data_IF_477517037944
#
_entry.id   IF_477517037944
#
_cell.length_a   1.000
_cell.length_b   1.000
_cell.length_c   1.000
_cell.angle_alpha   90.00
_cell.angle_beta   90.00
_cell.angle_gamma   90.00
#
_symmetry.space_group_name_H-M   'P 1'
#
loop_
_entity.id
_entity.type
_entity.pdbx_description
1 polymer ?
#
# COMPACT_ATOMS: atom_id res chain seq x y z
N UNK A 1 -66.91 -25.41 45.79
CA UNK A 1 -65.23 -24.73 46.10
C UNK A 1 -64.94 -23.33 45.65
N UNK A 2 -64.89 -22.08 46.30
CA UNK A 2 -65.15 -21.21 45.78
C UNK A 2 -63.51 -20.47 45.55
N UNK A 3 -63.46 -20.22 44.37
CA UNK A 3 -62.29 -18.83 44.22
C UNK A 3 -61.86 -18.21 45.17
N UNK A 4 -60.90 -17.44 45.77
CA UNK A 4 -60.70 -16.10 46.40
C UNK A 4 -60.90 -14.94 45.66
N UNK A 5 -61.84 -13.97 46.32
CA UNK A 5 -61.87 -12.75 45.33
C UNK A 5 -61.22 -11.81 45.85
N UNK A 6 -60.28 -11.14 44.75
CA UNK A 6 -58.56 -10.09 44.85
C UNK A 6 -59.28 -8.88 45.03
N UNK A 7 -59.44 -8.57 46.10
CA UNK A 7 -59.68 -7.18 46.69
C UNK A 7 -58.81 -6.17 45.78
N UNK A 8 -59.66 -5.19 45.11
CA UNK A 8 -59.44 -3.64 44.29
C UNK A 8 -58.49 -3.14 44.96
N UNK A 9 -56.92 -2.91 45.04
CA UNK A 9 -55.96 -2.05 45.39
C UNK A 9 -56.26 -0.49 45.24
N UNK A 10 -56.09 0.20 46.62
CA UNK A 10 -56.74 1.80 46.13
C UNK A 10 -55.85 2.50 45.40
N UNK A 11 -56.77 3.54 44.70
CA UNK A 11 -56.25 4.49 43.64
C UNK A 11 -54.90 5.28 43.62
N UNK A 12 -54.34 5.46 44.99
CA UNK A 12 -53.11 5.95 44.93
C UNK A 12 -52.51 4.93 45.00
N UNK A 13 -52.36 3.82 45.36
CA UNK A 13 -50.97 2.85 44.55
C UNK A 13 -51.08 2.34 43.68
N UNK A 14 -51.62 2.28 42.55
CA UNK A 14 -52.27 2.51 41.61
C UNK A 14 -51.28 3.64 40.23
N UNK A 15 -51.91 4.88 41.03
CA UNK A 15 -50.75 5.78 40.59
C UNK A 15 -49.50 5.84 40.75
N UNK A 16 -49.01 5.38 41.91
CA UNK A 16 -47.45 5.53 42.34
C UNK A 16 -46.82 4.66 41.28
N UNK A 17 -47.34 2.91 40.93
CA UNK A 17 -47.02 2.10 40.16
C UNK A 17 -46.97 2.71 38.51
N UNK A 18 -47.85 3.46 38.31
CA UNK A 18 -48.01 3.87 36.89
C UNK A 18 -47.10 5.27 36.62
N UNK A 19 -47.01 6.18 37.43
CA UNK A 19 -45.56 7.18 37.84
C UNK A 19 -44.01 6.03 37.56
N UNK A 20 -43.93 5.92 38.11
CA UNK A 20 -43.15 4.91 38.58
C UNK A 20 -42.53 3.96 36.82
N UNK A 21 -43.98 3.17 36.52
CA UNK A 21 -43.26 2.39 35.49
C UNK A 21 -42.54 3.60 34.46
N UNK A 22 -43.78 4.57 34.06
CA UNK A 22 -43.34 5.75 33.42
C UNK A 22 -42.61 6.68 33.06
N UNK A 23 -41.74 6.44 34.40
CA UNK A 23 -40.26 7.12 35.04
C UNK A 23 -39.32 6.29 34.48
N UNK A 24 -39.61 4.57 34.70
CA UNK A 24 -38.40 3.78 34.44
C UNK A 24 -38.54 3.98 33.18
N UNK A 25 -39.79 3.46 32.19
CA UNK A 25 -39.75 3.63 30.87
C UNK A 25 -39.14 4.62 30.15
N UNK A 26 -39.36 5.87 30.74
CA UNK A 26 -38.69 7.36 30.37
C UNK A 26 -37.33 7.05 30.83
N UNK A 27 -36.85 6.72 31.70
CA UNK A 27 -35.10 6.56 31.78
C UNK A 27 -34.71 5.39 30.73
N UNK A 28 -35.83 4.32 30.07
CA UNK A 28 -35.20 3.40 28.90
C UNK A 28 -35.27 3.99 27.93
N UNK A 29 -35.92 5.03 27.54
CA UNK A 29 -35.56 5.70 26.60
C UNK A 29 -34.89 6.83 26.46
N UNK A 30 -34.67 7.30 27.72
CA UNK A 30 -33.38 8.37 27.48
C UNK A 30 -32.22 8.20 27.90
N UNK A 31 -31.68 6.76 27.52
CA UNK A 31 -30.47 6.37 26.52
C UNK A 31 -30.00 6.98 25.79
N UNK A 32 -29.82 8.00 25.43
CA UNK A 32 -28.70 8.38 24.75
C UNK A 32 -28.32 7.49 23.31
N UNK A 33 -28.66 7.40 22.22
CA UNK A 33 -27.91 6.53 21.58
C UNK A 33 -26.47 7.52 21.41
N UNK A 34 -25.73 6.66 22.65
CA UNK A 34 -24.14 7.44 22.56
C UNK A 34 -23.39 7.43 21.47
N UNK A 35 -23.37 8.19 20.44
CA UNK A 35 -23.13 7.87 18.67
C UNK A 35 -21.78 6.76 19.12
N UNK A 36 -21.44 5.98 18.62
CA UNK A 36 -20.38 4.78 18.80
C UNK A 36 -19.09 5.85 18.61
N UNK A 37 -17.96 5.74 18.97
CA UNK A 37 -17.17 6.89 18.69
C UNK A 37 -16.35 6.40 17.51
N UNK A 38 -16.60 7.23 16.10
CA UNK A 38 -15.96 6.90 14.58
C UNK A 38 -14.71 5.96 14.98
N UNK A 39 -13.71 6.44 15.55
CA UNK A 39 -12.48 5.98 15.91
C UNK A 39 -12.64 4.39 16.33
N UNK A 40 -13.53 3.44 17.04
CA UNK A 40 -13.80 2.55 17.53
C UNK A 40 -14.64 1.41 16.09
N UNK A 41 -14.91 2.25 15.44
CA UNK A 41 -16.09 1.49 13.99
C UNK A 41 -14.94 1.28 13.17
N UNK A 42 -14.03 2.50 12.77
CA UNK A 42 -13.06 2.33 12.11
C UNK A 42 -11.79 1.19 12.27
N UNK A 43 -11.72 0.77 13.45
CA UNK A 43 -10.72 0.17 14.21
C UNK A 43 -11.55 -1.55 13.79
N UNK A 44 -12.29 -2.15 13.52
CA UNK A 44 -13.36 -2.70 13.30
C UNK A 44 -12.81 -3.04 11.97
N UNK A 45 -13.09 -2.28 10.96
CA UNK A 45 -12.93 -2.04 9.54
C UNK A 45 -11.52 -2.26 9.26
N UNK A 46 -10.34 -1.60 9.77
CA UNK A 46 -9.00 -2.21 10.11
C UNK A 46 -8.33 -3.41 10.30
N UNK A 47 -8.95 -3.84 11.22
CA UNK A 47 -9.02 -5.22 11.58
C UNK A 47 -9.02 -5.90 10.41
N UNK A 48 -10.61 -6.01 9.98
CA UNK A 48 -10.96 -6.98 8.61
C UNK A 48 -10.32 -6.38 7.63
N UNK A 49 -10.09 -5.12 6.86
CA UNK A 49 -9.34 -5.05 6.18
C UNK A 49 -7.35 -6.19 6.50
N UNK A 50 -7.03 -6.10 7.61
CA UNK A 50 -6.03 -6.79 7.80
C UNK A 50 -5.96 -8.52 7.63
N UNK A 51 -7.15 -8.81 8.04
CA UNK A 51 -7.78 -10.30 7.79
C UNK A 51 -8.44 -10.59 6.29
N UNK A 52 -8.01 -9.80 5.56
CA UNK A 52 -8.82 -10.00 3.87
C UNK A 52 -7.48 -10.35 3.29
N UNK A 53 -6.77 -9.17 3.19
CA UNK A 53 -5.07 -9.18 2.83
C UNK A 53 -4.26 -10.26 3.30
N UNK A 54 -4.50 -10.63 4.44
CA UNK A 54 -3.78 -12.17 4.67
C UNK A 54 -4.29 -13.64 4.03
N UNK A 55 -5.70 -13.78 3.23
CA UNK A 55 -6.12 -14.65 2.59
C UNK A 55 -6.17 -13.93 0.93
N UNK A 56 -5.55 -13.10 0.16
CA UNK A 56 -5.51 -12.25 -0.80
C UNK A 56 -4.67 -13.76 -1.27
N UNK A 57 -4.98 -14.11 -2.36
CA UNK A 57 -4.46 -15.08 -3.62
C UNK A 57 -4.97 -14.78 -5.08
N UNK A 58 -4.33 -15.54 -6.18
CA UNK A 58 -4.56 -15.32 -7.04
C UNK A 58 -6.28 -15.75 -7.54
N UNK A 59 -6.60 -16.98 -6.54
CA UNK A 59 -7.76 -17.43 -6.96
C UNK A 59 -8.79 -16.31 -6.03
N UNK A 60 -8.27 -15.77 -5.16
CA UNK A 60 -9.90 -14.47 -4.13
C UNK A 60 -9.25 -13.62 -4.80
N UNK A 61 -8.62 -12.95 -5.44
CA UNK A 61 -8.45 -11.83 -5.53
C UNK A 61 -9.93 -10.38 -5.88
N UNK A 62 -10.33 -10.99 -6.96
CA UNK A 62 -11.80 -10.75 -7.27
C UNK A 62 -12.23 -10.53 -6.42
N UNK A 63 -12.99 -11.47 -5.38
CA UNK A 63 -13.94 -11.75 -4.28
C UNK A 63 -13.20 -10.71 -3.26
N UNK A 64 -12.13 -10.82 -2.95
CA UNK A 64 -11.32 -9.89 -1.85
C UNK A 64 -11.21 -8.39 -2.16
N UNK A 65 -10.71 -8.04 -3.49
CA UNK A 65 -11.37 -6.65 -3.73
C UNK A 65 -12.73 -6.39 -3.70
N UNK A 66 -13.46 -6.66 -3.76
CA UNK A 66 -15.34 -6.66 -3.93
C UNK A 66 -15.40 -5.81 -2.08
N UNK A 67 -15.03 -7.03 -1.40
CA UNK A 67 -14.95 -6.90 -0.04
C UNK A 67 -14.19 -6.25 0.74
N UNK A 68 -12.91 -5.82 0.61
CA UNK A 68 -12.30 -4.72 0.86
C UNK A 68 -12.26 -3.21 0.66
N UNK A 69 -13.22 -2.92 -0.64
CA UNK A 69 -13.72 -1.92 -1.16
C UNK A 69 -14.97 -1.66 -0.42
N UNK A 70 -15.93 -2.33 0.49
CA UNK A 70 -16.46 -2.47 0.90
C UNK A 70 -16.59 -1.96 2.53
N UNK A 71 -15.24 -2.04 3.03
CA UNK A 71 -14.97 -1.62 3.92
C UNK A 71 -14.11 -0.23 4.11
N UNK A 72 -14.14 0.10 2.89
CA UNK A 72 -13.33 1.79 2.88
C UNK A 72 -14.34 2.92 3.51
N UNK A 73 -14.65 2.72 4.62
CA UNK A 73 -15.78 3.83 5.17
C UNK A 73 -15.29 5.16 5.29
N UNK A 74 -14.25 5.51 4.79
CA UNK A 74 -13.51 7.32 5.45
C UNK A 74 -12.10 7.02 4.65
N UNK A 75 -11.77 8.53 4.45
CA UNK A 75 -10.41 8.55 3.88
C UNK A 75 -9.45 7.91 4.88
N UNK A 76 -9.41 7.85 6.08
CA UNK A 76 -8.80 7.31 7.06
C UNK A 76 -8.32 6.01 6.65
N UNK A 77 -9.84 5.13 6.99
CA UNK A 77 -9.50 3.84 6.23
C UNK A 77 -8.81 3.48 5.04
N UNK A 78 -9.41 4.08 3.98
CA UNK A 78 -8.57 3.88 3.12
C UNK A 78 -6.53 4.25 3.21
N UNK A 79 -6.45 4.98 3.95
CA UNK A 79 -5.12 5.74 3.68
C UNK A 79 -4.23 4.25 4.97
N UNK A 80 -4.94 3.93 5.46
CA UNK A 80 -4.61 2.32 6.05
C UNK A 80 -4.39 1.19 5.50
N UNK A 81 -5.71 1.01 4.58
CA UNK A 81 -5.19 -0.11 3.33
C UNK A 81 -4.35 -0.21 2.89
N UNK A 82 -4.25 1.18 1.80
CA UNK A 82 -2.76 1.18 1.35
C UNK A 82 -1.54 1.44 1.82
N UNK A 83 -1.75 1.61 2.98
CA UNK A 83 -0.61 1.56 3.88
C UNK A 83 0.41 -0.13 3.69
N UNK A 84 -0.50 -0.42 4.58
CA UNK A 84 -0.71 -2.09 4.48
C UNK A 84 -0.27 -2.93 3.69
N UNK A 85 -1.31 -2.45 2.22
CA UNK A 85 -0.59 -3.32 1.18
C UNK A 85 1.07 -2.95 0.53
N UNK A 86 1.44 -1.63 0.44
CA UNK A 86 2.78 -1.37 0.10
C UNK A 86 3.79 -2.08 1.63
N UNK A 87 3.22 -2.39 2.46
CA UNK A 87 3.97 -2.61 3.87
C UNK A 87 4.23 -4.09 3.66
N UNK A 88 3.13 -4.85 2.78
CA UNK A 88 3.15 -6.19 3.00
C UNK A 88 3.64 -6.47 1.67
N UNK A 89 3.77 -5.61 0.50
CA UNK A 89 4.80 -5.72 -0.61
C UNK A 89 5.97 -6.04 -0.09
N UNK A 90 6.27 -5.09 0.57
CA UNK A 90 7.96 -4.91 0.40
C UNK A 90 8.59 -5.70 1.04
N UNK A 91 7.87 -6.41 2.12
CA UNK A 91 7.81 -7.82 3.01
C UNK A 91 8.26 -9.23 1.96
N UNK A 92 7.24 -9.41 1.30
CA UNK A 92 6.54 -10.07 0.64
C UNK A 92 6.45 -10.25 -1.03
N UNK A 93 7.81 -9.93 -1.38
CA UNK A 93 8.43 -9.91 -3.04
C UNK A 93 7.92 -10.66 -3.96
N UNK A 94 7.32 -12.27 -3.46
CA UNK A 94 6.86 -13.04 -4.19
C UNK A 94 5.41 -12.78 -4.21
N UNK A 95 4.43 -11.99 -3.45
CA UNK A 95 3.29 -11.53 -4.09
C UNK A 95 3.27 -10.25 -4.68
N UNK A 96 4.01 -9.16 -5.08
CA UNK A 96 4.06 -8.04 -5.63
C UNK A 96 3.00 -7.67 -6.72
N UNK A 97 3.31 -8.62 -7.48
CA UNK A 97 2.27 -8.90 -8.50
C UNK A 97 0.63 -9.01 -8.07
N UNK A 98 0.28 -9.79 -7.21
CA UNK A 98 -0.94 -9.94 -6.70
C UNK A 98 -0.97 -8.73 -5.99
N UNK A 99 -0.84 -8.08 -5.19
CA UNK A 99 -0.63 -6.51 -4.50
C UNK A 99 -1.10 -5.49 -5.84
N UNK A 100 -0.33 -5.37 -6.88
CA UNK A 100 -0.56 -4.58 -7.83
C UNK A 100 -1.53 -4.69 -8.69
N UNK A 101 -2.16 -5.98 -8.72
CA UNK A 101 -3.29 -6.67 -9.57
C UNK A 101 -4.71 -6.36 -8.34
N UNK A 102 -4.30 -6.34 -7.07
CA UNK A 102 -5.23 -6.03 -5.84
C UNK A 102 -6.08 -4.21 -5.97
N UNK A 103 -4.60 -3.91 -5.92
CA UNK A 103 -5.02 -2.36 -6.51
C UNK A 103 -5.62 -1.94 -7.93
N UNK A 104 -5.67 -2.52 -8.34
CA UNK A 104 -5.87 -2.43 -9.71
C UNK A 104 -7.41 -2.52 -9.98
N UNK A 105 -7.91 -3.87 -9.26
CA UNK A 105 -9.20 -4.19 -8.87
C UNK A 105 -9.82 -3.29 -7.83
N UNK A 106 -9.36 -3.05 -7.20
CA UNK A 106 -9.75 -1.71 -6.19
C UNK A 106 -10.28 -0.60 -7.07
N UNK A 107 -9.22 -0.24 -7.72
CA UNK A 107 -9.54 0.99 -8.46
C UNK A 107 -10.83 1.01 -9.38
N UNK A 108 -10.68 -0.76 -10.49
CA UNK A 108 -12.03 -0.49 -10.94
C UNK A 108 -13.27 -0.71 -10.11
N UNK A 109 -13.40 -1.52 -9.43
CA UNK A 109 -14.76 -1.43 -8.55
C UNK A 109 -14.85 0.19 -8.12
N UNK A 110 -14.32 0.74 -7.85
CA UNK A 110 -14.15 2.45 -7.07
C UNK A 110 -14.85 2.88 -8.63
N UNK A 111 -14.42 3.20 -9.90
CA UNK A 111 -14.91 3.32 -10.99
C UNK A 111 -16.41 2.67 -11.25
N UNK A 112 -16.32 1.86 -11.00
CA UNK A 112 -17.56 1.26 -11.61
C UNK A 112 -19.45 1.51 -10.49
N UNK A 113 -18.34 1.47 -9.12
CA UNK A 113 -19.39 1.95 -7.83
C UNK A 113 -19.76 3.24 -7.71
N UNK A 114 -18.70 3.82 -8.21
CA UNK A 114 -18.50 5.41 -7.69
C UNK A 114 -17.50 5.66 -7.11
N UNK A 115 -17.05 6.95 -7.14
CA UNK A 115 -15.61 7.35 -6.82
C UNK A 115 -16.22 7.27 -5.07
N UNK A 116 -14.87 7.33 -4.24
CA UNK A 116 -15.17 7.41 -2.77
C UNK A 116 -14.81 8.74 -2.46
N UNK A 117 -15.73 9.25 -1.66
CA UNK A 117 -15.77 10.44 -1.15
C UNK A 117 -16.25 11.34 -2.17
N UNK A 118 -16.63 11.28 -3.02
CA UNK A 118 -16.65 12.15 -4.62
C UNK A 118 -18.25 12.58 -4.31
N UNK A 119 -18.87 13.85 -4.35
CA UNK A 119 -20.42 13.95 -4.45
C UNK A 119 -20.95 13.10 -5.49
N UNK A 120 -22.31 12.77 -4.73
CA UNK A 120 -23.24 11.27 -5.96
C UNK A 120 -24.05 11.78 -7.11
N UNK A 121 -23.33 13.36 -7.40
CA UNK A 121 -23.90 14.03 -8.12
C UNK A 121 -22.93 14.19 -9.86
N UNK A 122 -21.42 13.72 -9.55
CA UNK A 122 -20.93 13.45 -10.51
C UNK A 122 -21.45 12.27 -11.59
N UNK A 123 -21.19 12.64 -13.27
CA UNK A 123 -21.35 11.75 -13.98
C UNK A 123 -20.12 10.73 -13.96
N UNK A 124 -20.73 9.56 -14.05
CA UNK A 124 -19.96 8.41 -14.37
C UNK A 124 -19.29 8.08 -15.33
N UNK A 125 -17.96 8.66 -15.52
CA UNK A 125 -17.30 8.14 -16.79
C UNK A 125 -17.57 7.54 -17.32
N UNK A 126 -17.13 7.01 -18.90
CA UNK A 126 -17.06 5.91 -19.61
C UNK A 126 -15.76 4.71 -18.82
N UNK A 127 -16.51 3.57 -19.05
CA UNK A 127 -15.40 2.51 -18.51
C UNK A 127 -13.58 2.57 -18.65
N UNK A 128 -13.42 3.13 -19.64
CA UNK A 128 -11.92 3.58 -19.73
C UNK A 128 -11.15 4.47 -19.16
N UNK A 129 -12.05 5.44 -18.67
CA UNK A 129 -11.48 6.69 -18.02
C UNK A 129 -11.59 6.65 -16.41
N UNK A 130 -12.55 5.90 -16.31
CA UNK A 130 -12.97 5.81 -14.36
C UNK A 130 -12.32 5.22 -13.55
N UNK A 131 -10.90 4.51 -13.77
CA UNK A 131 -9.90 4.33 -13.15
C UNK A 131 -9.07 5.08 -13.28
N UNK A 132 -8.40 6.11 -13.84
CA UNK A 132 -8.03 7.01 -14.42
C UNK A 132 -8.24 8.55 -13.03
N UNK A 133 -10.04 8.19 -12.97
CA UNK A 133 -10.43 9.16 -11.81
C UNK A 133 -10.90 8.80 -10.58
N UNK A 134 -10.14 7.24 -10.45
CA UNK A 134 -10.70 6.70 -9.05
C UNK A 134 -9.64 7.45 -7.93
N UNK A 135 -10.24 7.68 -6.66
CA UNK A 135 -9.69 8.66 -5.32
C UNK A 135 -8.51 7.18 -4.87
N UNK A 136 -8.57 5.80 -5.04
CA UNK A 136 -8.06 4.94 -4.66
C UNK A 136 -6.55 5.37 -5.87
N UNK A 137 -6.73 5.20 -7.26
CA UNK A 137 -5.50 5.30 -7.77
C UNK A 137 -4.96 6.46 -7.48
N UNK A 138 -5.13 7.58 -7.32
CA UNK A 138 -4.87 9.35 -6.77
C UNK A 138 -4.24 9.07 -5.53
N UNK A 139 -4.63 8.40 -4.59
CA UNK A 139 -3.95 8.19 -3.03
C UNK A 139 -3.11 6.82 -3.31
N UNK A 140 -2.80 6.23 -3.99
CA UNK A 140 -1.84 5.56 -4.33
C UNK A 140 -0.59 6.16 -5.05
N UNK A 141 -0.78 7.26 -6.19
CA UNK A 141 0.04 8.14 -6.90
C UNK A 141 0.81 8.96 -5.71
N UNK A 142 -0.30 9.48 -5.03
CA UNK A 142 0.49 10.18 -4.01
C UNK A 142 1.40 9.63 -3.04
N UNK A 143 1.12 8.86 -2.60
CA UNK A 143 1.93 7.37 -1.21
C UNK A 143 2.86 7.43 -2.61
N UNK A 144 3.33 7.08 -3.24
CA UNK A 144 4.82 7.01 -4.59
C UNK A 144 5.81 7.94 -4.64
N UNK A 145 4.68 9.49 -4.60
CA UNK A 145 5.58 10.60 -4.60
C UNK A 145 5.74 10.70 -3.66
N UNK A 146 5.60 10.72 -2.20
CA UNK A 146 6.21 11.04 -1.01
C UNK A 146 6.62 10.15 -0.64
N UNK A 147 6.62 9.04 -0.90
CA UNK A 147 7.76 7.81 -0.75
C UNK A 147 9.30 8.67 -1.43
N UNK A 148 9.12 8.01 -2.60
CA UNK A 148 10.13 8.77 -3.47
C UNK A 148 11.03 10.13 -3.54
N UNK A 149 10.13 11.19 -3.11
CA UNK A 149 10.97 12.33 -3.05
C UNK A 149 11.47 12.73 -1.38
N UNK A 150 11.01 12.10 -0.21
CA UNK A 150 11.64 11.72 1.25
C UNK A 150 12.61 11.04 1.10
N UNK A 151 12.70 10.04 0.56
CA UNK A 151 13.87 8.74 0.74
C UNK A 151 14.57 8.43 -0.24
N UNK A 152 15.03 9.65 -0.66
CA UNK A 152 16.49 9.51 -2.02
C UNK A 152 17.67 9.16 -1.19
N UNK A 153 17.74 9.71 0.30
CA UNK A 153 18.92 8.63 0.58
C UNK A 153 18.39 8.91 2.11
N UNK A 154 19.50 7.53 2.87
CA UNK A 154 19.32 7.54 4.10
C UNK A 154 20.14 8.64 4.99
N UNK A 155 18.93 9.01 5.79
CA UNK A 155 19.65 10.70 6.47
C UNK A 155 19.27 10.22 7.95
N UNK A 156 20.44 10.34 8.67
CA UNK A 156 20.15 10.24 10.02
C UNK A 156 20.76 11.68 10.93
N UNK A 157 19.58 12.05 11.95
CA UNK A 157 19.54 13.20 12.47
C UNK A 157 21.27 12.95 13.90
N UNK A 158 21.71 14.45 13.59
CA UNK A 158 22.89 14.43 14.22
C UNK A 158 22.54 14.30 15.67
N UNK A 159 21.90 14.71 16.66
CA UNK A 159 20.70 13.63 17.72
C UNK A 159 21.33 12.42 17.71
N UNK A 160 20.55 11.54 16.70
CA UNK A 160 20.57 10.00 16.64
C UNK A 160 21.68 9.18 16.52
N UNK A 161 23.01 9.77 15.83
CA UNK A 161 23.75 9.75 15.46
C UNK A 161 25.12 9.55 16.75
N UNK A 162 24.72 10.63 17.53
CA UNK A 162 25.10 10.65 18.91
C UNK A 162 24.00 9.33 19.83
N UNK A 163 23.48 9.05 19.75
CA UNK A 163 22.58 8.29 20.42
C UNK A 163 22.68 6.91 20.32
N UNK A 164 22.78 6.76 19.06
CA UNK A 164 22.55 4.95 18.52
C UNK A 164 24.26 4.68 18.27
N UNK A 165 24.37 3.36 18.79
CA UNK A 165 25.48 2.79 18.27
C UNK A 165 25.46 2.53 17.01
N UNK A 166 27.11 2.57 16.61
CA UNK A 166 27.58 2.59 15.17
C UNK A 166 26.68 1.27 14.42
N UNK A 167 26.64 -0.06 14.95
CA UNK A 167 25.91 -1.11 15.37
C UNK A 167 24.23 -1.30 14.38
N UNK A 168 23.78 -0.17 15.44
CA UNK A 168 22.45 0.45 15.06
C UNK A 168 21.90 1.07 13.94
N UNK A 169 23.31 2.05 13.61
CA UNK A 169 22.92 2.90 12.49
C UNK A 169 22.80 2.09 11.04
N UNK A 170 24.16 0.77 10.96
CA UNK A 170 24.33 -0.02 10.33
C UNK A 170 22.71 -0.69 9.45
N UNK A 171 22.47 -1.07 10.88
CA UNK A 171 20.84 -2.14 10.80
C UNK A 171 20.32 -0.83 10.17
N UNK A 172 19.85 0.29 10.07
CA UNK A 172 18.71 1.62 9.66
C UNK A 172 19.58 1.63 8.57
N UNK A 173 20.46 1.62 8.35
CA UNK A 173 21.21 1.88 6.69
C UNK A 173 20.60 0.90 6.00
N UNK A 174 20.27 -0.59 6.37
CA UNK A 174 20.16 -1.62 5.23
C UNK A 174 18.54 -1.80 5.41
N UNK A 175 17.97 -1.83 7.03
CA UNK A 175 16.69 -1.74 6.50
C UNK A 175 16.04 -0.48 5.38
N UNK A 176 16.48 0.64 5.33
CA UNK A 176 16.41 1.72 4.52
C UNK A 176 16.92 0.72 3.07
N UNK A 177 18.12 0.33 2.72
CA UNK A 177 18.11 -0.25 1.47
C UNK A 177 17.20 -1.24 1.29
N UNK A 178 16.53 -1.96 1.80
CA UNK A 178 15.45 -3.09 1.84
C UNK A 178 14.32 -2.86 1.27
N UNK A 179 13.92 -1.69 2.28
CA UNK A 179 12.46 -1.12 2.23
C UNK A 179 12.89 -0.06 0.71
N UNK A 180 14.08 -0.07 0.14
CA UNK A 180 13.83 1.52 -1.10
C UNK A 180 13.94 -0.06 -2.07
N UNK A 181 14.55 -0.88 -2.13
CA UNK A 181 14.34 -1.94 -3.20
C UNK A 181 13.16 -2.79 -3.56
N UNK A 182 12.33 -2.98 -2.06
CA UNK A 182 10.94 -3.78 -1.99
C UNK A 182 9.85 -2.32 -2.86
N UNK A 183 9.91 -0.89 -2.68
CA UNK A 183 9.03 -0.29 -2.76
C UNK A 183 8.93 0.20 -4.43
N UNK A 184 10.65 0.37 -4.84
CA UNK A 184 10.75 0.28 -6.15
C UNK A 184 10.65 -0.77 -6.78
N UNK A 185 10.55 -2.53 -6.38
CA UNK A 185 9.58 -2.99 -7.85
C UNK A 185 8.04 -3.47 -7.76
N UNK A 186 7.40 -2.43 -6.12
CA UNK A 186 6.14 -2.79 -6.25
C UNK A 186 5.36 -1.81 -6.97
N UNK A 187 6.69 -0.65 -6.97
CA UNK A 187 5.93 0.28 -7.93
C UNK A 187 5.68 -0.25 -9.06
N UNK A 188 7.08 -1.15 -9.87
CA UNK A 188 7.27 -1.61 -10.97
C UNK A 188 6.05 -2.58 -11.24
N UNK A 189 5.59 -3.05 -10.96
CA UNK A 189 4.56 -4.00 -10.93
C UNK A 189 3.45 -2.96 -10.89
N UNK A 190 2.82 -2.09 -10.29
CA UNK A 190 2.03 -0.74 -10.67
C UNK A 190 2.14 -0.17 -11.83
N UNK A 191 3.67 0.34 -12.87
CA UNK A 191 3.64 0.62 -13.71
C UNK A 191 3.39 -0.67 -14.87
N UNK A 192 3.58 -1.84 -14.40
CA UNK A 192 3.57 -3.09 -15.60
C UNK A 192 1.64 -3.18 -15.68
N UNK A 193 0.62 -2.82 -14.63
CA UNK A 193 -0.54 -3.46 -15.00
C UNK A 193 -1.48 -2.14 -15.11
N UNK A 194 -0.47 -0.70 -15.67
CA UNK A 194 -1.06 0.24 -16.21
C UNK A 194 -2.49 0.83 -14.85
N UNK A 195 -2.15 0.55 -13.30
CA UNK A 195 -2.43 1.82 -12.46
C UNK A 195 -1.55 3.21 -12.44
N UNK A 196 -0.41 3.07 -12.86
CA UNK A 196 0.04 4.31 -12.89
C UNK A 196 0.27 4.21 -14.12
N UNK A 197 0.63 5.31 -14.49
CA UNK A 197 1.18 5.25 -15.93
C UNK A 197 2.72 5.18 -16.21
N UNK A 198 3.31 4.69 -17.17
CA UNK A 198 4.72 4.19 -17.58
C UNK A 198 5.53 5.68 -17.47
N UNK A 199 4.92 6.79 -17.60
CA UNK A 199 5.65 8.33 -17.39
C UNK A 199 6.25 8.14 -16.36
N UNK A 200 5.88 7.99 -15.44
CA UNK A 200 6.12 8.10 -13.97
C UNK A 200 7.59 7.68 -13.82
N UNK A 201 7.82 6.18 -14.17
CA UNK A 201 9.07 5.49 -14.36
C UNK A 201 10.20 6.68 -14.88
N UNK A 202 10.04 7.65 -15.30
CA UNK A 202 11.22 8.80 -15.73
C UNK A 202 11.86 9.94 -14.33
N UNK A 203 10.64 9.85 -13.72
CA UNK A 203 11.15 10.55 -12.42
C UNK A 203 11.88 9.63 -11.26
N UNK A 204 11.51 8.82 -11.42
CA UNK A 204 12.14 7.25 -10.20
C UNK A 204 13.26 6.48 -11.06
N UNK A 205 13.65 6.76 -12.50
CA UNK A 205 15.12 6.59 -13.32
C UNK A 205 15.98 7.62 -13.22
N UNK A 206 15.61 8.90 -12.69
CA UNK A 206 16.07 10.35 -12.96
C UNK A 206 16.20 9.82 -11.51
N UNK A 207 15.86 9.95 -10.90
CA UNK A 207 16.34 9.95 -8.90
C UNK A 207 17.34 8.67 -9.31
N UNK A 208 17.30 7.78 -9.51
CA UNK A 208 18.41 6.51 -9.43
C UNK A 208 19.52 6.89 -10.07
N UNK A 209 19.66 7.72 -11.42
CA UNK A 209 20.61 8.14 -11.79
C UNK A 209 21.72 8.80 -11.30
N UNK A 210 20.71 10.12 -10.60
CA UNK A 210 21.12 11.36 -10.23
C UNK A 210 22.59 11.19 -9.30
N UNK A 211 23.27 12.28 -9.87
CA UNK A 211 24.76 11.95 -8.94
C UNK A 211 25.61 10.53 -9.33
N UNK A 212 25.25 9.74 -9.92
CA UNK A 212 26.23 8.65 -10.81
C UNK A 212 26.58 9.25 -11.62
N UNK A 213 28.06 9.12 -12.14
CA UNK A 213 28.90 9.26 -13.41
C UNK A 213 29.90 8.35 -13.31
N UNK A 214 30.54 7.77 -14.54
CA UNK A 214 31.56 6.82 -14.45
C UNK A 214 32.95 6.72 -13.65
N UNK A 215 33.30 7.66 -13.32
CA UNK A 215 34.24 7.68 -11.60
C UNK A 215 33.75 7.69 -10.59
N UNK A 216 32.59 8.01 -10.63
CA UNK A 216 32.01 7.44 -9.31
C UNK A 216 30.54 7.63 -9.20
N UNK A 217 30.02 6.14 -9.49
CA UNK A 217 28.96 5.69 -9.53
C UNK A 217 28.45 5.49 -7.85
N UNK A 218 27.28 5.62 -7.55
CA UNK A 218 26.29 5.19 -6.37
C UNK A 218 26.13 3.86 -6.34
N UNK A 219 26.74 2.81 -5.81
CA UNK A 219 26.34 1.66 -5.83
C UNK A 219 24.79 1.25 -5.55
N UNK A 220 24.17 1.80 -4.41
CA UNK A 220 22.86 1.62 -4.26
C UNK A 220 21.86 2.16 -5.09
N UNK A 221 22.14 2.99 -5.22
CA UNK A 221 21.07 3.45 -6.94
C UNK A 221 21.62 2.66 -7.92
N UNK A 222 22.34 2.38 -8.40
CA UNK A 222 22.66 1.45 -9.80
C UNK A 222 22.12 0.01 -9.67
N UNK A 223 22.52 -0.67 -8.33
CA UNK A 223 21.51 -1.35 -8.03
C UNK A 223 20.07 -1.82 -8.03
N UNK A 224 19.72 -0.19 -7.48
CA UNK A 224 18.18 -0.46 -7.38
C UNK A 224 17.72 0.10 -8.87
N UNK A 225 18.57 0.98 -9.58
CA UNK A 225 18.20 0.68 -11.14
C UNK A 225 18.26 -0.35 -11.61
N UNK A 226 19.08 -1.50 -11.59
CA UNK A 226 19.09 -2.80 -12.06
C UNK A 226 17.92 -3.25 -12.18
N UNK A 227 17.50 -3.73 -10.70
CA UNK A 227 15.86 -3.90 -10.43
C UNK A 227 15.02 -3.64 -10.72
N UNK A 228 14.88 -2.25 -10.72
CA UNK A 228 13.61 -1.16 -11.62
C UNK A 228 13.62 -1.67 -13.11
N UNK A 229 14.71 -1.68 -13.67
CA UNK A 229 14.71 -1.82 -15.26
C UNK A 229 14.23 -3.49 -15.60
N UNK A 230 15.25 -4.17 -15.08
CA UNK A 230 14.39 -5.35 -15.14
C UNK A 230 13.03 -6.11 -14.63
N UNK A 231 12.20 -5.26 -13.73
CA UNK A 231 10.86 -5.12 -13.48
C UNK A 231 10.00 -4.59 -14.62
N UNK A 232 10.63 -3.16 -15.20
CA UNK A 232 9.55 -2.86 -16.12
C UNK A 232 10.10 -2.60 -17.09
N UNK A 233 11.23 -2.82 -17.79
CA UNK A 233 11.96 -3.21 -18.76
C UNK A 233 11.39 -3.61 -20.37
N UNK A 234 10.01 -4.50 -20.11
CA UNK A 234 9.38 -5.17 -21.45
C UNK A 234 8.60 -3.99 -21.50
N UNK A 235 7.65 -2.95 -20.88
CA UNK A 235 6.52 -2.33 -21.16
C UNK A 235 7.54 -0.69 -21.22
N UNK A 236 8.40 -0.78 -20.43
CA UNK A 236 9.23 0.79 -20.76
C UNK A 236 9.32 0.38 -22.58
N UNK A 237 10.49 -0.73 -22.71
CA UNK A 237 10.82 -0.64 -24.23
C UNK A 237 9.48 -0.93 -25.01
N UNK A 238 8.36 -1.34 -24.66
CA UNK A 238 7.60 -0.71 -25.77
C UNK A 238 7.00 0.27 -25.90
N UNK A 239 6.60 0.98 -24.80
CA UNK A 239 6.08 2.32 -24.85
C UNK A 239 7.11 3.66 -24.84
N UNK A 240 8.48 3.22 -24.68
CA UNK A 240 9.08 4.65 -24.78
C UNK A 240 10.69 3.67 -25.20
N UNK A 241 11.12 3.50 -26.28
CA UNK A 241 12.01 2.33 -26.85
C UNK A 241 13.21 3.56 -26.61
N UNK A 242 13.25 4.30 -27.17
CA UNK A 242 14.16 5.66 -27.46
C UNK A 242 14.66 6.29 -25.75
N UNK A 243 13.43 6.16 -25.26
CA UNK A 243 14.48 6.39 -23.96
C UNK A 243 15.01 5.18 -23.01
N UNK A 244 14.40 4.28 -23.33
CA UNK A 244 15.12 3.06 -22.55
C UNK A 244 16.42 2.71 -23.24
N UNK A 245 16.60 2.93 -24.73
CA UNK A 245 17.89 3.42 -25.23
C UNK A 245 18.83 4.29 -24.82
N UNK A 246 18.71 5.14 -24.47
CA UNK A 246 19.52 6.34 -23.83
C UNK A 246 19.88 5.68 -22.40
N UNK A 247 18.60 5.40 -21.49
CA UNK A 247 19.21 4.98 -20.26
C UNK A 247 20.41 3.32 -19.95
N UNK A 248 20.12 2.83 -21.34
CA UNK A 248 21.04 1.39 -21.07
C UNK A 248 22.49 2.44 -21.72
N UNK A 249 22.69 3.00 -22.62
CA UNK A 249 23.88 4.08 -22.75
C UNK A 249 24.61 4.22 -21.88
N UNK A 250 24.04 4.78 -20.94
CA UNK A 250 24.13 5.90 -19.56
C UNK A 250 25.01 4.80 -19.20
N UNK A 251 23.74 3.42 -18.75
CA UNK A 251 24.22 2.34 -17.59
C UNK A 251 25.03 2.12 -18.56
N UNK A 252 26.06 1.77 -19.77
CA UNK A 252 27.12 1.30 -20.29
C UNK A 252 28.64 2.08 -19.92
N UNK A 253 28.26 3.10 -20.07
CA UNK A 253 28.93 4.34 -19.81
C UNK A 253 29.37 4.21 -18.21
N UNK A 254 28.97 4.07 -17.51
CA UNK A 254 28.95 3.86 -16.25
C UNK A 254 29.63 2.22 -15.67
N UNK A 255 28.90 1.33 -16.40
CA UNK A 255 30.29 -0.09 -16.56
C UNK A 255 31.52 0.29 -16.97
N UNK A 256 31.77 1.17 -17.99
CA UNK A 256 32.76 1.14 -18.81
C UNK A 256 34.19 1.98 -17.86
N UNK A 257 33.56 2.75 -16.58
CA UNK A 257 34.50 3.36 -15.61
C UNK A 257 34.93 2.66 -14.75
N UNK A 258 34.38 1.24 -14.55
CA UNK A 258 35.22 0.48 -13.80
C UNK A 258 35.34 0.30 -11.89
N UNK A 259 34.77 1.37 -11.95
CA UNK A 259 34.06 1.84 -10.48
C UNK A 259 33.19 1.33 -9.86
N UNK A 260 32.58 0.55 -10.35
CA UNK A 260 31.22 -0.27 -9.60
C UNK A 260 31.69 -1.39 -9.14
N UNK A 261 31.09 -2.49 -8.25
CA UNK A 261 31.33 -3.02 -7.52
C UNK A 261 31.08 -4.83 -8.18
N UNK A 262 31.64 -5.61 -7.97
CA UNK A 262 31.10 -6.86 -8.86
C UNK A 262 29.84 -6.84 -9.08
N UNK A 263 28.96 -6.91 -8.00
CA UNK A 263 27.46 -7.23 -7.67
C UNK A 263 26.57 -6.04 -8.82
N UNK A 264 27.14 -5.17 -8.14
CA UNK A 264 26.34 -4.02 -8.89
C UNK A 264 26.66 -3.77 -10.51
N UNK A 265 27.78 -4.06 -10.93
CA UNK A 265 28.17 -4.51 -12.40
C UNK A 265 27.64 -5.56 -12.91
N UNK A 266 27.36 -6.63 -12.31
CA UNK A 266 26.48 -7.77 -13.02
C UNK A 266 25.44 -7.62 -13.14
N UNK A 267 24.73 -7.55 -12.25
CA UNK A 267 23.10 -6.55 -12.17
C UNK A 267 22.93 -5.26 -13.35
N UNK A 268 23.84 -5.07 -13.56
CA UNK A 268 23.53 -3.54 -15.04
C UNK A 268 24.02 -4.58 -16.04
N UNK A 269 25.11 -5.44 -16.39
CA UNK A 269 25.52 -6.16 -17.35
C UNK A 269 24.02 -6.87 -17.55
N UNK A 270 23.31 -7.46 -16.68
CA UNK A 270 22.36 -7.93 -17.20
C UNK A 270 21.13 -7.27 -17.46
N UNK A 271 20.71 -6.49 -17.19
CA UNK A 271 20.23 -5.32 -17.88
C UNK A 271 20.14 -5.44 -19.07
N UNK A 272 21.48 -4.64 -19.49
CA UNK A 272 21.77 -4.36 -20.69
C UNK A 272 21.96 -5.69 -21.52
N UNK A 273 22.27 -7.18 -21.39
CA UNK A 273 21.66 -8.25 -21.72
C UNK A 273 20.25 -8.47 -22.41
N UNK A 274 19.72 -8.41 -21.15
CA UNK A 274 17.97 -8.41 -21.52
C UNK A 274 17.44 -7.43 -22.85
N UNK A 275 18.05 -6.31 -22.57
CA UNK A 275 18.01 -5.32 -23.27
C UNK A 275 18.31 -5.72 -24.90
N UNK A 276 19.58 -6.13 -24.93
CA UNK A 276 19.95 -6.58 -26.19
C UNK A 276 19.14 -7.41 -26.88
N UNK A 277 18.81 -8.82 -26.22
CA UNK A 277 18.28 -10.14 -26.45
C UNK A 277 16.82 -9.67 -26.71
N UNK A 278 16.46 -8.61 -26.52
CA UNK A 278 14.93 -8.36 -26.03
C UNK A 278 13.96 -9.66 -25.09
N UNK A 279 14.59 -9.83 -24.14
CA UNK A 279 14.45 -11.04 -23.11
C UNK A 279 13.68 -10.44 -22.01
N UNK A 280 13.73 -9.30 -21.75
CA UNK A 280 12.76 -8.78 -20.61
C UNK A 280 11.22 -9.50 -20.44
N UNK A 281 11.34 -9.54 -19.40
CA UNK A 281 9.93 -10.59 -18.96
C UNK A 281 8.85 -9.26 -18.81
N UNK A 282 7.94 -10.10 -19.24
CA UNK A 282 6.17 -9.48 -18.99
C UNK A 282 5.79 -10.43 -18.04
N UNK A 283 5.71 -9.36 -16.96
CA UNK A 283 5.27 -10.06 -15.35
C UNK A 283 3.84 -9.86 -15.50
N UNK A 284 2.77 -9.55 -16.15
CA UNK A 284 1.55 -9.50 -16.63
C UNK A 284 1.17 -10.69 -17.04
N UNK A 285 2.00 -11.75 -17.63
CA UNK A 285 1.69 -13.00 -17.94
C UNK A 285 1.97 -14.04 -17.25
N UNK A 286 2.94 -13.47 -15.83
CA UNK A 286 3.10 -14.44 -14.77
C UNK A 286 2.04 -14.67 -13.70
N UNK A 287 0.91 -13.51 -13.62
CA UNK A 287 -0.18 -13.23 -13.23
C UNK A 287 -1.04 -14.59 -13.47
N UNK A 288 -0.93 -15.07 -15.18
CA UNK A 288 -1.91 -15.91 -15.98
C UNK A 288 -1.39 -17.48 -16.00
N UNK A 289 0.03 -17.25 -15.65
CA UNK A 289 0.85 -19.09 -15.85
C UNK A 289 1.53 -19.31 -14.96
N UNK A 290 1.96 -18.62 -14.15
CA UNK A 290 2.97 -19.35 -12.97
C UNK A 290 3.55 -18.67 -11.42
N UNK A 291 1.71 -18.69 -11.17
CA UNK A 291 2.20 -18.85 -9.31
C UNK A 291 1.50 -20.24 -8.70
N UNK A 292 1.73 -21.45 -8.89
CA UNK A 292 2.03 -22.74 -8.54
C UNK A 292 1.03 -22.32 -7.55
N UNK A 293 -0.61 -23.25 -7.81
CA UNK A 293 -1.52 -23.28 -6.54
C UNK A 293 -1.23 -22.91 -5.30
N UNK A 294 -1.04 -21.79 -4.26
CA UNK A 294 -0.45 -21.95 -2.88
C UNK A 294 -2.42 -21.62 -2.41
N UNK A 295 -3.42 -22.35 -3.02
CA UNK A 295 -4.42 -22.54 -2.47
C UNK A 295 -4.01 -23.25 -1.04
N UNK A 296 -2.96 -24.07 -0.65
CA UNK A 296 -3.02 -24.56 0.95
C UNK A 296 -1.71 -23.47 1.53
N UNK A 297 -1.39 -22.67 1.34
CA UNK A 297 -0.04 -21.86 1.65
C UNK A 297 -0.64 -21.06 2.33
N UNK A 298 -1.80 -20.62 3.53
CA UNK A 298 -1.30 -19.52 4.16
C UNK A 298 -0.62 -18.84 4.27
N UNK A 299 -0.75 -17.41 3.47
CA UNK A 299 0.50 -16.18 4.20
C UNK A 299 0.97 -16.51 5.78
N UNK A 300 1.84 -17.23 5.26
CA UNK A 300 2.26 -18.08 6.60
C UNK A 300 2.69 -16.91 7.86
N UNK A 301 2.37 -16.80 8.73
CA UNK A 301 2.78 -15.64 9.75
C UNK A 301 3.84 -16.17 10.17
N UNK A 302 5.12 -15.52 9.21
CA UNK A 302 6.54 -15.44 9.95
C UNK A 302 6.25 -14.25 10.53
N UNK A 303 6.04 -14.77 12.61
CA UNK A 303 6.12 -13.86 13.50
C UNK A 303 6.82 -12.76 13.25
N UNK A 304 5.59 -11.54 13.02
CA UNK A 304 6.03 -10.23 12.84
C UNK A 304 5.71 -9.86 14.34
N UNK A 305 6.77 -9.35 15.24
CA UNK A 305 6.84 -8.61 16.56
C UNK A 305 5.61 -7.76 16.45
N UNK A 306 4.72 -7.75 17.65
CA UNK A 306 3.47 -6.67 17.49
C UNK A 306 3.39 -5.53 16.84
N UNK A 307 3.04 -5.01 16.37
CA UNK A 307 3.01 -3.57 15.99
C UNK A 307 3.11 -2.82 17.06
N UNK A 308 4.15 -2.27 17.00
CA UNK A 308 4.31 -1.10 18.16
C UNK A 308 3.46 -0.38 18.06
N UNK A 309 2.21 -0.25 19.57
CA UNK A 309 1.22 0.54 19.71
C UNK A 309 1.71 2.05 19.47
N UNK A 310 1.74 3.29 18.26
CA UNK A 310 2.13 4.43 18.28
C UNK A 310 3.62 4.76 18.20
N UNK A 311 4.33 3.82 17.76
CA UNK A 311 6.04 4.63 17.41
C UNK A 311 6.26 4.17 16.12
N UNK A 312 5.45 3.61 15.03
CA UNK A 312 5.89 3.35 13.45
C UNK A 312 5.85 4.79 12.73
N UNK A 313 5.39 5.42 13.48
CA UNK A 313 4.87 6.97 12.64
C UNK A 313 5.12 8.24 13.12
N UNK A 314 5.61 8.42 14.41
CA UNK A 314 6.30 9.90 14.89
C UNK A 314 7.77 9.86 14.77
N UNK A 315 8.62 9.20 14.61
CA UNK A 315 10.15 9.59 14.43
C UNK A 315 10.75 10.16 13.11
N UNK A 316 9.13 10.00 12.23
CA UNK A 316 9.97 10.94 11.21
C UNK A 316 9.15 12.19 10.64
N UNK A 317 8.74 12.73 11.55
CA UNK A 317 8.03 13.68 11.13
C UNK A 317 9.56 14.70 11.06
N UNK A 318 10.42 14.54 10.46
CA UNK A 318 10.80 16.24 10.28
C UNK A 318 10.43 17.20 9.80
N UNK A 319 10.33 18.10 10.05
CA UNK A 319 9.47 19.29 10.63
C UNK A 319 8.42 19.42 8.99
N UNK A 320 7.25 19.55 9.49
CA UNK A 320 6.33 20.45 9.02
C UNK A 320 6.86 21.25 9.92
N UNK A 321 7.31 22.45 9.37
CA UNK A 321 6.96 23.67 10.16
C UNK A 321 6.57 24.75 8.93
N UNK A 322 5.68 25.66 9.03
CA UNK A 322 5.20 26.65 8.23
C UNK A 322 6.07 27.53 7.36
#
# INVERSE_FOLDING_TARGET
>A
MSQPIQAPQPPIQRSIIETAQQEQDQLLNSQEIIPRPQVSVENEHNQKILELLNKVTIGTINSLAEELFSHIISERVLDNLIDIIFEKAMYEKKYHVIYAELCFHIATIEGNKGFLFAPKTQPIPQAKDAVLQSTFRKKILNRCQDYFERNKKFIISDEDKLKLRQTEIEEQEELFRVRKKGNIIFVGMLLNNGLINMNVSAAIIKMLIEGSNPESPDQDNMESLAIFLDAIGFNLNREQPKYLSSIINRINAIIQGGKLISTTKSSLMHVCDLYKEKGFTDHRRETQTVIPDLSGQQIISSVNPPLPPNQGWQQFNIVRKQ
#
